data_IF_558862705386
#
_entry.id   IF_558862705386
#
_cell.length_a   1.000
_cell.length_b   1.000
_cell.length_c   1.000
_cell.angle_alpha   90.00
_cell.angle_beta   90.00
_cell.angle_gamma   90.00
#
_symmetry.space_group_name_H-M   'P 1'
#
loop_
_entity.id
_entity.type
_entity.pdbx_description
1 polymer ?
#
# COMPACT_ATOMS: atom_id res chain seq x y z
N UNK A 1 -35.38 19.79 13.42
CA UNK A 1 -34.57 21.13 12.93
C UNK A 1 -33.48 21.12 12.27
N UNK A 2 -33.47 21.32 10.64
CA UNK A 2 -31.96 21.52 10.33
C UNK A 2 -31.67 22.41 10.50
N UNK A 3 -30.01 22.68 11.19
CA UNK A 3 -29.38 23.86 11.53
C UNK A 3 -29.34 24.57 10.56
N UNK A 4 -29.36 26.45 10.78
CA UNK A 4 -29.61 27.43 9.97
C UNK A 4 -27.83 27.29 8.86
N UNK A 5 -26.85 26.65 9.48
CA UNK A 5 -25.75 26.07 9.15
C UNK A 5 -25.61 25.30 8.07
N UNK A 6 -26.69 23.68 8.22
CA UNK A 6 -26.83 22.64 7.24
C UNK A 6 -27.21 23.17 5.76
N UNK A 7 -28.33 24.19 5.63
CA UNK A 7 -28.36 24.52 4.56
C UNK A 7 -27.80 25.48 3.64
N UNK A 8 -26.64 25.85 4.35
CA UNK A 8 -25.49 27.02 3.61
C UNK A 8 -24.75 25.49 3.47
N UNK A 9 -24.62 24.97 3.72
CA UNK A 9 -23.15 24.27 3.37
C UNK A 9 -24.02 23.13 2.05
N UNK A 10 -25.00 22.65 2.71
CA UNK A 10 -25.58 22.17 1.32
C UNK A 10 -25.42 23.06 -0.25
N UNK A 11 -25.53 24.32 -0.18
CA UNK A 11 -25.92 25.00 -0.93
C UNK A 11 -24.03 25.63 -1.46
N UNK A 12 -23.57 25.59 -0.73
CA UNK A 12 -22.07 25.90 -1.47
C UNK A 12 -21.40 24.35 -1.74
N UNK A 13 -22.03 23.74 -1.27
CA UNK A 13 -21.93 21.98 -2.19
C UNK A 13 -22.02 22.05 -3.49
N UNK A 14 -23.50 22.67 -3.79
CA UNK A 14 -24.20 22.47 -4.75
C UNK A 14 -23.73 23.65 -5.52
N UNK A 15 -23.02 24.46 -5.28
CA UNK A 15 -22.20 25.88 -6.09
C UNK A 15 -21.16 25.56 -6.57
N UNK A 16 -20.40 24.95 -5.72
CA UNK A 16 -19.53 24.92 -6.48
C UNK A 16 -19.08 23.18 -7.65
N UNK A 17 -20.20 22.72 -7.02
CA UNK A 17 -20.31 21.09 -8.28
C UNK A 17 -20.57 21.59 -9.54
N UNK A 18 -22.03 22.39 -9.22
CA UNK A 18 -23.04 22.76 -10.22
C UNK A 18 -23.94 21.05 -10.23
N UNK A 19 -23.93 20.19 -9.24
CA UNK A 19 -24.38 19.21 -8.98
C UNK A 19 -25.89 19.33 -7.64
N UNK A 20 -26.62 18.40 -7.79
CA UNK A 20 -28.04 18.80 -7.05
C UNK A 20 -27.59 18.15 -5.43
N UNK A 21 -27.71 18.54 -4.13
CA UNK A 21 -27.50 18.01 -3.10
C UNK A 21 -27.87 16.31 -3.34
N UNK A 22 -29.08 16.04 -3.63
CA UNK A 22 -29.71 14.51 -3.80
C UNK A 22 -28.70 13.73 -4.75
N UNK A 23 -28.25 14.25 -5.64
CA UNK A 23 -27.12 13.76 -6.63
C UNK A 23 -25.92 13.41 -6.09
N UNK A 24 -25.05 14.23 -5.63
CA UNK A 24 -23.85 14.50 -4.36
C UNK A 24 -24.02 13.40 -3.25
N UNK A 25 -24.88 13.75 -2.80
CA UNK A 25 -25.05 12.80 -1.81
C UNK A 25 -25.33 11.48 -2.15
N UNK A 26 -25.85 11.11 -3.12
CA UNK A 26 -25.83 9.30 -3.54
C UNK A 26 -24.72 9.26 -4.04
N UNK A 27 -24.50 9.76 -4.59
CA UNK A 27 -22.30 9.50 -5.08
C UNK A 27 -21.63 9.49 -3.99
N UNK A 28 -21.64 10.34 -2.50
CA UNK A 28 -21.09 10.31 -1.61
C UNK A 28 -21.55 9.02 -0.75
N UNK A 29 -22.61 8.60 -0.89
CA UNK A 29 -23.43 7.59 0.60
C UNK A 29 -22.56 6.58 -0.13
N UNK A 30 -21.79 6.04 -1.55
CA UNK A 30 -21.44 4.78 -2.05
C UNK A 30 -20.04 4.75 -1.15
N UNK A 31 -19.70 5.84 -0.29
CA UNK A 31 -18.58 5.61 -0.60
C UNK A 31 -18.46 5.36 1.66
N UNK A 32 -18.12 3.77 1.50
CA UNK A 32 -18.42 3.18 2.91
C UNK A 32 -17.18 2.78 3.61
N UNK A 33 -17.38 3.37 4.96
CA UNK A 33 -16.19 2.62 6.11
C UNK A 33 -16.14 0.95 6.27
N UNK A 34 -15.72 -0.46 5.35
CA UNK A 34 -15.65 -1.35 5.96
C UNK A 34 -14.80 -1.62 7.20
N UNK A 35 -15.31 -2.00 8.10
CA UNK A 35 -14.65 -2.69 9.45
C UNK A 35 -13.94 -4.38 9.19
N UNK A 36 -13.26 -4.40 9.26
CA UNK A 36 -12.55 -6.12 9.21
C UNK A 36 -12.05 -6.21 10.50
N UNK A 37 -12.13 -7.18 11.29
CA UNK A 37 -11.58 -7.63 12.27
C UNK A 37 -11.28 -8.99 12.05
N UNK A 38 -10.11 -9.45 12.60
CA UNK A 38 -9.56 -11.06 12.70
C UNK A 38 -8.64 -10.88 13.86
N UNK A 39 -8.04 -12.24 14.01
CA UNK A 39 -7.12 -12.59 14.88
C UNK A 39 -5.76 -11.78 14.74
N UNK A 40 -5.69 -11.50 13.40
CA UNK A 40 -4.10 -10.53 12.80
C UNK A 40 -4.41 -8.77 13.10
N UNK A 41 -6.05 -8.87 14.31
CA UNK A 41 -6.08 -7.23 14.95
C UNK A 41 -7.33 -6.70 13.68
N UNK A 42 -7.55 -5.81 13.92
CA UNK A 42 -8.78 -4.80 13.11
C UNK A 42 -7.92 -3.77 12.14
N UNK A 43 -8.73 -3.97 11.41
CA UNK A 43 -8.62 -2.73 10.35
C UNK A 43 -10.06 -2.13 9.65
N UNK A 44 -9.92 -0.65 9.40
CA UNK A 44 -10.69 0.49 8.78
C UNK A 44 -10.21 1.01 7.73
N UNK A 45 -11.12 0.25 6.62
CA UNK A 45 -11.18 0.68 5.21
C UNK A 45 -12.01 1.28 4.63
N UNK A 46 -11.54 1.97 3.64
CA UNK A 46 -12.41 2.94 3.13
C UNK A 46 -12.72 1.94 1.64
N UNK A 47 -14.01 1.59 1.05
CA UNK A 47 -14.61 1.88 -0.31
C UNK A 47 -13.07 2.30 -1.40
N UNK A 48 -12.89 1.39 -2.53
CA UNK A 48 -12.87 2.29 -3.34
C UNK A 48 -12.90 3.39 -3.86
N UNK A 49 -12.65 4.61 -4.21
CA UNK A 49 -13.09 5.81 -5.09
C UNK A 49 -13.32 5.61 -6.47
N UNK A 50 -14.48 5.89 -6.18
CA UNK A 50 -14.95 6.34 -7.94
C UNK A 50 -14.02 7.73 -9.16
N UNK A 51 -13.89 7.35 -10.09
CA UNK A 51 -13.41 8.68 -10.79
C UNK A 51 -14.59 10.24 -10.50
N UNK A 52 -16.00 9.86 -10.76
CA UNK A 52 -16.73 10.31 -9.73
C UNK A 52 -16.39 11.63 -8.37
N UNK A 53 -16.49 10.45 -7.60
CA UNK A 53 -16.15 10.62 -6.25
C UNK A 53 -14.92 11.98 -5.99
N UNK A 54 -14.19 11.28 -6.83
CA UNK A 54 -12.87 12.19 -7.07
C UNK A 54 -12.68 13.58 -7.67
N UNK A 55 -13.61 13.72 -8.44
CA UNK A 55 -14.10 14.89 -9.23
C UNK A 55 -15.14 15.40 -8.57
N UNK A 56 -15.47 15.24 -7.71
CA UNK A 56 -16.48 15.90 -6.34
C UNK A 56 -15.50 16.36 -5.13
N UNK A 57 -14.54 15.61 -4.89
CA UNK A 57 -13.80 16.57 -3.74
C UNK A 57 -12.68 17.15 -4.37
N UNK A 58 -11.93 16.86 -6.10
CA UNK A 58 -11.12 18.31 -6.58
C UNK A 58 -12.31 19.82 -6.72
N UNK A 59 -13.44 19.19 -7.03
CA UNK A 59 -14.40 20.70 -7.16
C UNK A 59 -14.82 21.39 -5.57
N UNK A 60 -14.87 20.56 -4.45
CA UNK A 60 -14.71 21.12 -3.05
C UNK A 60 -13.29 21.30 -2.50
N UNK A 61 -12.40 21.30 -3.21
CA UNK A 61 -11.12 21.50 -2.78
C UNK A 61 -10.66 20.91 -1.55
N UNK A 62 -11.48 19.47 -1.32
CA UNK A 62 -10.83 18.41 -0.12
C UNK A 62 -9.86 17.63 -0.39
N UNK A 63 -8.96 17.28 0.25
CA UNK A 63 -8.11 16.16 0.26
C UNK A 63 -9.11 14.85 0.02
N UNK A 64 -8.60 13.97 -0.12
CA UNK A 64 -9.74 12.74 -0.83
C UNK A 64 -9.46 11.75 0.21
N UNK A 65 -10.26 11.44 0.99
CA UNK A 65 -10.14 10.75 2.64
C UNK A 65 -9.25 9.44 2.44
N UNK A 66 -8.29 9.05 3.20
CA UNK A 66 -7.15 7.86 2.87
C UNK A 66 -8.11 6.79 3.19
N UNK A 67 -7.74 5.91 2.42
CA UNK A 67 -8.03 4.63 2.43
C UNK A 67 -8.16 3.81 3.66
N UNK A 68 -6.98 3.73 4.19
CA UNK A 68 -6.69 3.02 5.68
C UNK A 68 -7.40 3.82 6.95
N UNK A 69 -8.40 4.19 7.50
CA UNK A 69 -8.60 5.02 8.28
C UNK A 69 -8.08 4.47 10.05
N UNK A 70 -7.97 3.24 9.99
CA UNK A 70 -7.33 2.40 11.21
C UNK A 70 -6.86 1.06 11.22
N UNK A 71 -5.83 1.03 11.68
CA UNK A 71 -4.84 -0.33 11.92
C UNK A 71 -4.57 -0.37 12.99
N UNK A 72 -5.40 -1.61 14.00
CA UNK A 72 -4.65 -2.12 15.00
C UNK A 72 -3.80 -3.57 15.17
N UNK A 73 -3.46 -3.42 15.40
CA UNK A 73 -2.60 -5.20 15.39
C UNK A 73 -3.02 -5.54 16.52
N UNK A 74 -2.96 -7.00 16.66
CA UNK A 74 -3.49 -7.82 17.37
C UNK A 74 -2.82 -7.40 18.84
N UNK A 75 -3.01 -7.26 19.91
CA UNK A 75 -2.25 -7.56 21.10
C UNK A 75 -1.85 -8.96 21.50
N UNK A 76 -0.75 -9.07 21.40
CA UNK A 76 -0.33 -10.60 21.62
C UNK A 76 -0.42 -11.34 22.74
N UNK A 77 -0.20 -12.62 22.62
CA UNK A 77 -0.57 -13.72 21.97
C UNK A 77 -1.57 -14.14 20.94
N UNK A 78 -2.06 -14.05 20.15
CA UNK A 78 -2.65 -14.27 18.94
C UNK A 78 -2.95 -16.47 18.61
N UNK A 79 -3.62 -16.94 19.18
CA UNK A 79 -3.66 -18.24 18.99
C UNK A 79 -3.61 -18.58 17.73
N UNK A 80 -2.95 -19.01 16.39
CA UNK A 80 -2.64 -18.97 14.95
C UNK A 80 -3.94 -20.04 14.16
N UNK A 81 -4.47 -19.71 13.38
CA UNK A 81 -5.02 -20.04 12.68
C UNK A 81 -4.63 -20.58 11.71
N UNK A 82 -4.01 -19.11 10.90
CA UNK A 82 -3.42 -19.35 9.50
C UNK A 82 -1.88 -20.00 10.07
N UNK A 83 -1.64 -21.16 9.29
CA UNK A 83 -0.36 -21.51 8.98
C UNK A 83 0.62 -21.02 8.42
N UNK A 84 1.52 -20.34 8.82
CA UNK A 84 2.34 -19.61 7.75
C UNK A 84 3.34 -20.72 7.04
N UNK A 85 2.92 -20.94 6.08
CA UNK A 85 3.29 -22.08 5.32
C UNK A 85 4.87 -20.69 4.27
N UNK A 86 6.01 -21.18 5.43
CA UNK A 86 6.72 -20.85 4.99
C UNK A 86 7.28 -22.09 4.10
N UNK A 87 7.21 -21.94 2.93
CA UNK A 87 8.09 -22.95 1.78
C UNK A 87 8.97 -22.77 1.69
N UNK A 88 9.65 -23.17 2.67
CA UNK A 88 11.10 -22.53 2.04
C UNK A 88 11.56 -23.47 0.59
N UNK A 89 11.15 -22.99 0.00
CA UNK A 89 12.45 -23.43 -1.92
C UNK A 89 13.40 -23.32 -1.32
N UNK A 90 14.05 -23.55 -0.87
CA UNK A 90 15.79 -24.00 -1.10
C UNK A 90 15.59 -24.19 -2.64
N UNK A 91 16.41 -22.77 -2.87
CA UNK A 91 17.13 -22.81 -4.92
C UNK A 91 18.05 -23.67 -4.40
N UNK A 92 18.09 -24.87 -4.23
CA UNK A 92 19.43 -25.43 -4.92
C UNK A 92 19.07 -25.39 -6.21
N UNK A 93 20.36 -24.30 -6.78
CA UNK A 93 20.90 -24.65 -8.31
C UNK A 93 21.80 -25.95 -8.22
N UNK A 94 20.99 -26.55 -8.74
CA UNK A 94 21.99 -27.89 -9.61
C UNK A 94 22.76 -27.07 -10.37
N UNK A 95 23.87 -27.15 -10.16
CA UNK A 95 25.18 -27.22 -10.98
C UNK A 95 25.75 -28.15 -11.19
N UNK A 96 24.76 -29.58 -11.93
CA UNK A 96 25.58 -30.84 -12.55
C UNK A 96 26.42 -30.21 -13.50
N UNK A 97 27.88 -30.43 -13.37
CA UNK A 97 28.93 -30.68 -14.10
C UNK A 97 30.06 -31.48 -13.61
N UNK A 98 29.77 -32.91 -13.95
CA UNK A 98 30.55 -33.68 -13.91
C UNK A 98 32.37 -33.67 -13.94
N UNK A 99 32.75 -34.73 -13.29
CA UNK A 99 34.41 -35.20 -13.66
C UNK A 99 35.58 -34.41 -13.49
N UNK A 100 36.22 -34.95 -12.48
CA UNK A 100 38.14 -35.01 -12.79
C UNK A 100 38.61 -35.30 -11.40
N UNK A 101 38.68 -36.39 -10.59
CA UNK A 101 39.65 -37.39 -9.79
C UNK A 101 41.07 -36.79 -9.95
N UNK A 102 41.79 -35.86 -9.17
CA UNK A 102 42.69 -35.54 -9.03
C UNK A 102 43.74 -35.06 -8.07
N UNK A 103 43.96 -35.11 -6.93
CA UNK A 103 45.22 -34.65 -6.04
C UNK A 103 45.40 -33.01 -5.54
N UNK A 104 45.42 -33.12 -4.06
CA UNK A 104 46.62 -32.42 -3.46
C UNK A 104 46.67 -31.04 -3.59
N UNK A 105 45.74 -29.90 -3.12
CA UNK A 105 46.68 -28.67 -3.23
C UNK A 105 46.11 -27.42 -1.92
N UNK A 106 46.73 -27.87 -0.97
CA UNK A 106 47.12 -26.64 -0.09
C UNK A 106 45.84 -25.44 0.15
N UNK A 107 44.94 -25.57 1.29
CA UNK A 107 44.46 -24.36 1.78
C UNK A 107 45.09 -22.93 1.85
N UNK A 108 44.91 -21.76 0.63
CA UNK A 108 44.93 -21.07 0.99
C UNK A 108 43.79 -19.52 1.31
N UNK A 109 43.46 -19.95 2.63
CA UNK A 109 42.83 -18.56 3.02
C UNK A 109 43.40 -17.55 2.21
N UNK A 110 42.57 -16.45 1.46
CA UNK A 110 42.65 -15.09 0.67
C UNK A 110 41.18 -14.68 0.64
N UNK A 111 41.02 -13.95 2.03
CA UNK A 111 39.85 -13.17 2.23
C UNK A 111 40.22 -12.24 0.66
N UNK A 112 38.48 -12.02 0.21
CA UNK A 112 38.68 -11.29 -0.81
C UNK A 112 38.00 -10.12 0.10
N UNK A 113 38.33 -8.66 0.50
CA UNK A 113 37.29 -7.73 0.87
C UNK A 113 37.19 -7.16 -0.41
N UNK A 114 35.22 -6.99 -0.75
CA UNK A 114 34.40 -6.28 -1.08
C UNK A 114 34.67 -5.03 -1.40
N UNK A 115 35.69 -4.37 -1.71
CA UNK A 115 35.70 -3.52 -2.30
C UNK A 115 34.06 -2.56 -3.05
N UNK A 116 33.23 -2.00 -2.29
CA UNK A 116 32.52 -0.74 -2.95
C UNK A 116 32.48 0.22 -3.65
N UNK A 117 32.62 -0.26 -5.39
CA UNK A 117 32.57 0.56 -6.55
C UNK A 117 31.25 1.39 -6.26
N UNK A 118 31.57 2.47 -5.54
CA UNK A 118 30.76 3.80 -6.13
C UNK A 118 30.33 3.89 -7.63
N UNK A 119 29.09 3.86 -7.99
CA UNK A 119 28.82 4.58 -9.61
C UNK A 119 28.14 5.61 -9.56
N UNK A 120 28.39 6.70 -9.07
CA UNK A 120 28.15 8.29 -9.20
C UNK A 120 29.05 8.81 -10.98
N UNK A 121 28.11 9.76 -11.29
CA UNK A 121 28.16 10.82 -12.38
C UNK A 121 27.63 9.41 -13.37
N UNK A 122 27.04 10.11 -14.92
CA UNK A 122 27.02 11.14 -14.97
C UNK A 122 25.75 12.23 -15.33
N UNK A 123 25.70 13.27 -15.06
CA UNK A 123 24.96 14.48 -15.66
C UNK A 123 25.52 14.94 -16.84
N UNK A 124 24.97 15.22 -18.28
CA UNK A 124 24.90 16.45 -18.80
C UNK A 124 24.57 16.27 -19.96
N UNK A 125 23.68 16.97 -20.60
CA UNK A 125 23.56 17.94 -21.96
C UNK A 125 23.04 17.22 -23.02
N UNK A 126 22.27 17.16 -23.95
CA UNK A 126 22.21 19.03 -24.59
C UNK A 126 20.54 18.15 -25.79
N UNK A 127 20.32 19.39 -26.70
CA UNK A 127 18.88 20.44 -26.11
C UNK A 127 17.75 19.91 -25.90
#
# INVERSE_FOLDING_TARGET
MKTTLDLLLIRITENATGETWRTLRWELERLRLGRFSGPAGEVHQRTETTARQATIFKALAVAEPPRFVHLDPPSWPHPDPYPLRCRSRSINTHVGSSCGTSARGRVSARSRTVTMRTCSALTRLLP
#
